data_IF_122602257974
#
_entry.id   IF_122602257974
#
_cell.length_a   1.000
_cell.length_b   1.000
_cell.length_c   1.000
_cell.angle_alpha   90.00
_cell.angle_beta   90.00
_cell.angle_gamma   90.00
#
_symmetry.space_group_name_H-M   'P 1'
#
loop_
_entity.id
_entity.type
_entity.pdbx_description
1 polymer ?
#
# COMPACT_ATOMS: atom_id res chain seq x y z
N UNK A 1 -40.64 -52.14 -17.14
CA UNK A 1 -39.54 -51.57 -16.25
C UNK A 1 -38.93 -50.48 -16.57
N UNK A 2 -40.25 -49.51 -15.66
CA UNK A 2 -39.53 -48.56 -16.41
C UNK A 2 -39.17 -47.61 -14.93
N UNK A 3 -37.57 -47.21 -15.55
CA UNK A 3 -36.60 -46.36 -14.45
C UNK A 3 -36.87 -44.98 -14.46
N UNK A 4 -37.50 -45.04 -13.33
CA UNK A 4 -37.80 -43.90 -12.96
C UNK A 4 -36.50 -43.18 -12.23
N UNK A 5 -35.86 -41.24 -13.41
CA UNK A 5 -34.87 -40.84 -13.39
C UNK A 5 -35.88 -39.64 -12.66
N UNK A 6 -34.50 -39.51 -11.59
CA UNK A 6 -34.88 -38.37 -10.61
C UNK A 6 -34.27 -37.61 -11.04
N UNK A 7 -33.92 -36.18 -10.96
CA UNK A 7 -33.24 -35.39 -11.12
C UNK A 7 -32.84 -34.45 -10.01
N UNK A 8 -31.64 -35.20 -9.62
CA UNK A 8 -30.51 -34.44 -8.52
C UNK A 8 -31.03 -33.01 -8.56
N UNK A 9 -31.45 -32.29 -7.80
CA UNK A 9 -31.47 -30.55 -7.21
C UNK A 9 -30.63 -30.41 -7.56
N UNK A 10 -29.74 -29.34 -8.18
CA UNK A 10 -28.54 -28.35 -8.34
C UNK A 10 -28.95 -27.92 -7.66
N UNK A 11 -27.78 -27.71 -6.14
CA UNK A 11 -28.42 -26.45 -5.05
C UNK A 11 -28.50 -24.73 -5.81
N UNK A 12 -29.76 -23.90 -5.79
CA UNK A 12 -28.58 -22.67 -6.25
C UNK A 12 -27.55 -22.07 -5.69
N UNK A 13 -27.41 -21.71 -7.02
CA UNK A 13 -25.50 -20.91 -6.26
C UNK A 13 -26.48 -19.62 -4.97
N UNK A 14 -25.37 -20.09 -3.75
CA UNK A 14 -25.69 -19.22 -2.94
C UNK A 14 -25.60 -17.80 -3.24
N UNK A 15 -26.93 -16.89 -3.43
CA UNK A 15 -26.80 -15.50 -3.84
C UNK A 15 -26.58 -14.85 -2.81
N UNK A 16 -25.33 -14.30 -2.49
CA UNK A 16 -24.92 -13.30 -1.56
C UNK A 16 -25.26 -12.13 -1.96
N UNK A 17 -26.77 -11.60 -0.88
CA UNK A 17 -27.51 -9.94 -1.28
C UNK A 17 -26.49 -8.96 -0.60
N UNK A 18 -26.18 -7.78 -1.76
CA UNK A 18 -25.25 -7.23 -1.84
C UNK A 18 -26.17 -5.99 -1.10
N UNK A 19 -25.16 -5.52 -0.47
CA UNK A 19 -25.85 -4.30 0.51
C UNK A 19 -25.20 -3.42 -0.29
N UNK A 20 -23.95 -3.09 -0.78
CA UNK A 20 -23.33 -1.99 -1.45
C UNK A 20 -22.58 -2.46 -2.33
N UNK A 21 -22.51 -1.58 -3.43
CA UNK A 21 -21.65 -1.98 -4.96
C UNK A 21 -21.12 -0.39 -5.28
N UNK A 22 -19.77 -0.29 -5.42
CA UNK A 22 -18.93 0.95 -6.22
C UNK A 22 -18.31 -0.13 -7.23
N UNK A 23 -18.84 0.14 -7.93
CA UNK A 23 -18.78 -0.95 -9.78
C UNK A 23 -17.59 -1.17 -10.13
N UNK A 24 -16.98 -1.82 -10.11
CA UNK A 24 -15.61 -2.42 -10.79
C UNK A 24 -14.74 -2.82 -9.31
N UNK A 25 -14.97 -1.73 -8.12
CA UNK A 25 -14.13 -1.96 -7.07
C UNK A 25 -14.42 -2.38 -6.27
N UNK A 26 -15.63 -2.86 -5.42
CA UNK A 26 -15.98 -2.93 -4.44
C UNK A 26 -17.83 -3.70 -4.32
N UNK A 27 -17.57 -4.59 -3.72
CA UNK A 27 -18.89 -4.98 -3.21
C UNK A 27 -18.80 -5.50 -1.62
N UNK A 28 -20.20 -5.01 -1.05
CA UNK A 28 -20.50 -5.60 0.43
C UNK A 28 -21.51 -6.11 0.44
N UNK A 29 -21.54 -7.51 0.93
CA UNK A 29 -22.62 -7.98 1.28
C UNK A 29 -23.25 -7.93 2.80
N UNK A 30 -24.71 -8.24 2.68
CA UNK A 30 -25.43 -8.24 3.70
C UNK A 30 -25.05 -9.50 4.81
N UNK A 31 -24.33 -10.35 4.71
CA UNK A 31 -23.40 -11.11 5.56
C UNK A 31 -22.16 -10.55 6.00
N UNK A 32 -21.63 -9.37 5.52
CA UNK A 32 -20.38 -8.36 6.21
C UNK A 32 -19.28 -8.63 5.44
N UNK A 33 -19.05 -9.54 4.26
CA UNK A 33 -18.20 -10.13 3.23
C UNK A 33 -17.67 -8.77 2.45
N UNK A 34 -16.99 -8.79 2.58
CA UNK A 34 -16.26 -7.39 1.57
C UNK A 34 -15.56 -8.00 -0.13
N UNK A 35 -15.59 -8.00 -1.11
CA UNK A 35 -14.88 -8.31 -2.35
C UNK A 35 -14.59 -7.24 -2.89
N UNK A 36 -13.23 -7.63 -3.06
CA UNK A 36 -12.49 -6.09 -4.23
C UNK A 36 -12.38 -7.11 -5.33
N UNK A 37 -12.71 -5.77 -6.25
CA UNK A 37 -13.50 -6.60 -7.72
C UNK A 37 -11.94 -6.59 -8.20
N UNK A 38 -11.35 -5.44 -8.32
CA UNK A 38 -9.89 -4.66 -8.86
C UNK A 38 -8.86 -4.59 -8.31
N UNK A 39 -8.25 -5.13 -8.48
CA UNK A 39 -6.96 -4.67 -6.91
C UNK A 39 -5.41 -4.62 -8.23
N UNK A 40 -4.82 -3.66 -7.93
CA UNK A 40 -2.94 -3.74 -8.31
C UNK A 40 -2.78 -4.82 -7.76
N UNK A 41 -1.85 -5.59 -8.63
CA UNK A 41 -1.08 -6.48 -7.92
C UNK A 41 0.19 -6.02 -7.27
N UNK A 42 -0.16 -6.85 -6.15
CA UNK A 42 1.13 -5.83 -4.51
C UNK A 42 2.41 -6.67 -5.55
N UNK A 43 3.75 -5.96 -5.10
CA UNK A 43 4.78 -5.76 -5.44
C UNK A 43 5.89 -6.22 -4.72
N UNK A 44 7.08 -6.78 -4.36
CA UNK A 44 7.86 -6.69 -3.46
C UNK A 44 8.68 -5.39 -3.15
N UNK A 45 9.24 -5.33 -2.45
CA UNK A 45 10.29 -4.29 -2.50
C UNK A 45 11.40 -4.40 -3.57
N UNK A 46 12.21 -3.30 -3.77
CA UNK A 46 13.42 -4.00 -5.11
C UNK A 46 14.85 -3.10 -4.04
N UNK A 47 16.25 -4.15 -3.83
CA UNK A 47 17.20 -3.28 -3.84
C UNK A 47 17.88 -2.16 -4.43
N UNK A 48 17.75 -2.54 -5.71
CA UNK A 48 17.95 -1.83 -6.73
C UNK A 48 17.26 -1.82 -7.76
N UNK A 49 16.12 -0.86 -8.37
CA UNK A 49 15.72 -1.21 -9.73
C UNK A 49 16.60 -0.87 -10.58
N UNK A 50 16.02 -1.72 -11.65
CA UNK A 50 17.21 -1.97 -13.13
C UNK A 50 17.04 -0.72 -14.06
N UNK A 51 15.95 -0.24 -14.12
CA UNK A 51 15.39 0.78 -15.17
C UNK A 51 15.75 2.50 -13.68
N UNK A 52 15.77 3.12 -12.92
CA UNK A 52 15.74 3.66 -12.28
C UNK A 52 16.98 4.07 -10.83
N UNK A 53 16.95 2.45 -10.97
CA UNK A 53 18.16 2.22 -9.49
C UNK A 53 18.36 2.84 -8.53
N UNK A 54 16.52 2.85 -8.28
CA UNK A 54 16.30 2.86 -6.82
C UNK A 54 16.30 1.86 -5.77
N UNK A 55 16.17 2.42 -4.92
CA UNK A 55 16.14 1.24 -3.41
C UNK A 55 14.60 1.32 -3.19
N UNK A 56 14.19 -0.14 -2.46
CA UNK A 56 13.44 0.12 -1.56
C UNK A 56 13.24 -0.90 -0.60
N UNK A 57 12.44 -0.81 0.19
CA UNK A 57 12.46 -1.82 1.36
C UNK A 57 11.59 -1.40 2.56
N UNK A 58 10.51 -2.53 2.76
CA UNK A 58 9.35 -2.08 4.01
C UNK A 58 9.45 -2.06 5.01
N UNK A 59 9.11 -1.17 6.04
CA UNK A 59 9.23 -1.16 7.28
C UNK A 59 7.90 -1.16 8.17
N UNK A 60 7.81 -1.86 9.51
CA UNK A 60 6.59 -1.29 10.32
C UNK A 60 6.98 -0.13 11.12
N UNK A 61 5.95 0.40 11.49
CA UNK A 61 5.86 2.00 11.97
C UNK A 61 5.02 2.10 13.00
N UNK A 62 4.39 0.71 13.40
CA UNK A 62 3.50 0.57 14.63
C UNK A 62 2.81 -1.09 14.20
N UNK A 63 3.18 -1.61 15.20
CA UNK A 63 2.57 -3.14 15.05
C UNK A 63 0.93 -3.12 15.76
N UNK A 64 0.47 -1.71 16.75
CA UNK A 64 -0.67 -1.70 17.03
C UNK A 64 -1.29 -0.49 17.13
N UNK A 65 -2.18 0.57 16.05
CA UNK A 65 -2.69 -0.80 14.77
C UNK A 65 -1.89 -1.30 13.65
N UNK A 66 -1.50 -2.12 12.90
CA UNK A 66 0.03 -2.36 11.92
C UNK A 66 0.04 -1.23 11.10
N UNK A 67 0.48 -0.65 10.98
CA UNK A 67 0.99 0.72 10.09
C UNK A 67 2.36 0.32 10.01
N UNK A 68 2.66 0.40 8.43
CA UNK A 68 3.83 0.06 7.53
C UNK A 68 3.65 1.21 6.50
N UNK A 69 5.01 1.44 6.09
CA UNK A 69 5.68 2.23 4.76
C UNK A 69 6.29 1.59 3.91
N UNK A 70 6.41 1.48 2.61
CA UNK A 70 7.23 1.21 1.43
C UNK A 70 8.52 2.39 1.83
N UNK A 71 9.86 2.32 1.90
CA UNK A 71 10.46 3.50 1.84
C UNK A 71 11.34 3.25 0.45
N UNK A 72 11.85 4.47 0.08
CA UNK A 72 12.20 4.47 -1.46
C UNK A 72 13.24 5.31 -1.40
N UNK A 73 14.81 5.23 -1.77
CA UNK A 73 15.79 5.86 -1.92
C UNK A 73 16.40 5.85 -3.17
N UNK A 74 16.81 7.05 -3.55
CA UNK A 74 17.21 7.41 -4.90
C UNK A 74 18.95 7.08 -4.71
N UNK A 75 19.49 6.64 -5.81
CA UNK A 75 20.87 6.18 -6.65
C UNK A 75 21.78 7.49 -5.84
N UNK A 76 22.14 7.03 -4.37
CA UNK A 76 23.15 8.65 -4.08
C UNK A 76 24.89 8.37 -4.37
N UNK A 77 24.96 9.36 -5.14
CA UNK A 77 26.62 9.44 -5.51
C UNK A 77 26.93 10.44 -4.72
N UNK A 78 28.54 9.72 -3.95
CA UNK A 78 29.29 10.77 -2.73
C UNK A 78 29.33 12.34 -3.93
N UNK A 79 28.99 12.99 -3.13
CA UNK A 79 29.67 14.27 -3.85
C UNK A 79 30.58 14.72 -2.60
N UNK A 80 31.70 15.11 -3.54
CA UNK A 80 32.96 15.81 -3.16
C UNK A 80 33.04 16.80 -1.92
N UNK A 81 31.73 17.58 -1.59
CA UNK A 81 32.34 18.56 -0.41
C UNK A 81 31.37 18.78 0.70
N UNK A 82 30.22 17.35 0.90
CA UNK A 82 30.43 16.69 2.41
C UNK A 82 29.72 15.57 2.61
N UNK A 83 30.52 14.75 3.07
CA UNK A 83 29.99 13.06 3.31
C UNK A 83 28.51 12.93 4.13
N UNK A 84 27.95 13.83 3.96
CA UNK A 84 26.39 13.69 3.98
C UNK A 84 25.63 13.44 2.85
N UNK A 85 25.18 12.64 2.28
CA UNK A 85 24.58 12.11 1.29
C UNK A 85 23.21 12.27 2.04
N UNK A 86 22.66 13.47 1.99
CA UNK A 86 21.72 13.86 2.96
C UNK A 86 20.15 14.30 2.01
N UNK A 87 19.29 13.80 1.65
CA UNK A 87 18.30 14.19 0.81
C UNK A 87 16.88 14.54 1.60
N UNK A 88 15.99 15.57 0.69
CA UNK A 88 14.85 16.12 1.93
C UNK A 88 13.59 14.49 1.66
N UNK A 89 13.07 14.37 2.79
CA UNK A 89 12.18 13.66 2.97
C UNK A 89 11.01 14.03 2.24
N UNK A 90 9.92 12.68 1.70
CA UNK A 90 8.62 13.10 1.25
C UNK A 90 7.64 11.58 1.49
N UNK A 91 6.85 12.37 2.41
CA UNK A 91 5.79 11.32 3.42
C UNK A 91 4.86 11.32 2.38
N UNK A 92 4.39 10.08 1.86
CA UNK A 92 3.46 10.17 0.74
C UNK A 92 2.23 8.98 1.35
N UNK A 93 1.22 9.26 1.42
CA UNK A 93 -0.39 8.94 0.99
C UNK A 93 -0.95 8.56 -0.32
N UNK A 94 -1.08 7.26 -0.80
CA UNK A 94 -1.59 6.86 -1.71
C UNK A 94 -3.17 7.32 -1.83
N UNK A 95 -3.56 7.03 -3.43
CA UNK A 95 -5.05 7.32 -3.23
C UNK A 95 -5.70 6.35 -3.24
N UNK A 96 -6.87 6.25 -4.53
CA UNK A 96 -7.80 5.02 -3.89
C UNK A 96 -9.12 5.31 -3.14
N UNK A 97 -9.36 6.70 -2.81
CA UNK A 97 -10.73 6.75 -2.62
C UNK A 97 -10.90 6.51 -0.83
N UNK A 98 -9.90 6.17 -0.32
CA UNK A 98 -9.60 5.44 1.27
C UNK A 98 -10.57 3.77 1.39
N UNK A 99 -10.53 3.36 0.19
CA UNK A 99 -10.93 1.73 0.01
C UNK A 99 -10.01 1.15 -1.14
N UNK A 100 -9.44 1.82 -1.83
CA UNK A 100 -8.22 0.94 -2.86
C UNK A 100 -6.87 1.37 -2.67
N UNK A 101 -6.08 0.36 -3.48
CA UNK A 101 -4.72 0.52 -3.66
C UNK A 101 -3.76 0.43 -2.63
N UNK A 102 -2.75 0.28 -2.85
CA UNK A 102 -1.82 -0.08 -1.58
C UNK A 102 -0.10 0.73 -1.92
N UNK A 103 0.47 1.23 -0.81
CA UNK A 103 2.14 1.38 -1.23
C UNK A 103 2.43 0.26 -1.28
N UNK A 104 2.14 -0.59 -1.39
CA UNK A 104 2.76 -1.76 -2.06
C UNK A 104 2.49 -2.57 -3.73
N UNK A 105 1.52 -1.82 -3.83
CA UNK A 105 0.89 -2.09 -5.00
C UNK A 105 1.48 -1.86 -6.49
N UNK A 106 2.17 -2.58 -7.80
CA UNK A 106 2.77 -2.69 -8.52
C UNK A 106 2.68 -1.08 -9.00
N UNK A 107 1.18 -0.39 -9.34
CA UNK A 107 0.63 0.89 -9.75
C UNK A 107 1.57 2.20 -8.64
N UNK A 108 1.53 1.67 -7.57
CA UNK A 108 2.54 2.80 -6.92
C UNK A 108 3.45 2.56 -6.61
N UNK A 109 4.05 1.70 -6.69
CA UNK A 109 5.66 1.22 -7.02
C UNK A 109 6.15 1.65 -8.47
N UNK A 110 5.97 1.36 -9.44
CA UNK A 110 6.05 2.01 -10.40
C UNK A 110 6.58 3.52 -10.45
N UNK A 111 5.70 3.91 -10.28
CA UNK A 111 5.42 5.56 -10.26
C UNK A 111 6.56 6.07 -8.91
N UNK A 112 6.86 5.63 -7.80
CA UNK A 112 7.81 6.44 -7.00
C UNK A 112 8.98 6.07 -7.47
N UNK A 113 9.07 4.73 -8.14
CA UNK A 113 10.86 4.80 -8.91
C UNK A 113 10.58 5.85 -9.08
N UNK A 114 9.90 6.26 -10.32
CA UNK A 114 10.40 6.99 -11.28
C UNK A 114 10.58 8.07 -10.46
N UNK A 115 9.43 8.52 -9.41
CA UNK A 115 9.56 10.00 -9.30
C UNK A 115 10.83 10.57 -8.13
N UNK A 116 11.37 9.27 -7.44
CA UNK A 116 12.41 9.28 -6.76
C UNK A 116 13.48 9.62 -7.59
N UNK A 117 13.63 9.10 -8.57
CA UNK A 117 15.20 8.74 -9.29
C UNK A 117 15.50 10.48 -10.21
N UNK A 118 13.99 10.92 -10.15
CA UNK A 118 14.06 12.11 -10.93
C UNK A 118 13.91 13.57 -10.02
N UNK A 119 13.49 13.38 -8.71
CA UNK A 119 13.70 14.06 -7.57
C UNK A 119 14.70 14.65 -6.60
N UNK A 120 15.38 13.14 -6.44
CA UNK A 120 16.49 12.96 -5.29
C UNK A 120 15.76 13.01 -4.24
N UNK A 121 14.60 12.37 -3.74
CA UNK A 121 14.32 12.37 -2.51
C UNK A 121 13.67 11.26 -1.91
N UNK A 122 14.17 11.19 -1.10
CA UNK A 122 13.70 9.62 -0.33
C UNK A 122 12.17 10.03 0.37
N UNK A 123 11.75 8.76 -0.18
CA UNK A 123 9.68 8.88 -0.24
C UNK A 123 9.63 7.54 1.00
N UNK A 124 8.68 8.13 1.89
CA UNK A 124 8.21 7.38 3.06
C UNK A 124 6.32 7.01 2.26
N UNK A 125 6.53 5.84 1.74
CA UNK A 125 4.75 5.48 1.17
C UNK A 125 4.26 4.82 2.17
N UNK A 126 3.17 5.48 2.82
CA UNK A 126 2.72 4.91 3.79
C UNK A 126 1.71 3.77 3.61
N UNK A 127 1.78 2.59 3.97
CA UNK A 127 0.19 2.22 3.70
C UNK A 127 -0.66 1.87 5.26
N UNK A 128 -1.88 2.70 5.12
CA UNK A 128 -2.78 3.13 5.99
C UNK A 128 -3.77 1.97 6.01
N UNK A 129 -4.47 2.17 6.61
CA UNK A 129 -5.62 1.22 6.49
C UNK A 129 -6.90 1.60 5.89
N UNK A 130 -7.74 0.42 5.03
CA UNK A 130 -8.77 0.54 3.97
C UNK A 130 -10.12 0.70 5.14
N UNK A 131 -11.07 1.54 4.12
CA UNK A 131 -12.57 1.19 4.35
C UNK A 131 -13.00 0.29 3.38
N UNK A 132 -14.07 -0.39 3.68
CA UNK A 132 -15.18 0.12 4.43
C UNK A 132 -14.40 -0.75 5.91
N UNK A 133 -13.28 -1.81 6.02
CA UNK A 133 -13.08 -2.66 7.02
C UNK A 133 -12.57 -1.58 8.18
N UNK A 134 -11.93 -0.82 7.80
CA UNK A 134 -11.51 0.32 9.28
C UNK A 134 -12.13 1.75 8.54
N UNK A 135 -13.05 2.52 8.81
CA UNK A 135 -13.58 3.69 8.39
C UNK A 135 -13.09 4.91 8.83
N UNK A 136 -13.19 6.12 8.17
CA UNK A 136 -12.64 7.10 8.16
C UNK A 136 -13.06 7.60 9.98
N UNK A 137 -12.26 7.88 10.69
CA UNK A 137 -11.07 8.55 10.72
C UNK A 137 -9.49 7.49 11.09
N UNK A 138 -9.98 6.50 10.46
CA UNK A 138 -8.79 5.30 10.75
C UNK A 138 -7.55 5.60 10.27
N UNK A 139 -7.82 5.66 8.47
CA UNK A 139 -6.64 6.30 7.87
C UNK A 139 -6.10 7.52 8.36
N UNK A 140 -6.74 8.58 8.64
CA UNK A 140 -5.97 9.71 8.73
C UNK A 140 -4.85 9.58 10.01
N UNK A 141 -5.37 8.82 11.50
CA UNK A 141 -4.43 8.39 12.84
C UNK A 141 -3.38 7.91 11.90
N UNK A 142 -3.96 6.94 11.11
CA UNK A 142 -2.33 6.39 10.61
C UNK A 142 -1.31 7.14 9.96
N UNK A 143 -1.85 7.93 8.71
CA UNK A 143 -1.15 9.07 8.63
C UNK A 143 -0.36 9.86 9.49
N UNK A 144 -1.26 10.02 10.65
CA UNK A 144 -0.04 11.05 11.53
C UNK A 144 0.49 10.22 12.87
N UNK A 145 0.30 9.01 12.82
CA UNK A 145 1.27 8.19 13.29
C UNK A 145 2.59 8.10 12.65
N UNK A 146 2.30 7.85 11.09
CA UNK A 146 3.40 7.80 10.47
C UNK A 146 4.32 8.95 10.07
N UNK A 147 3.20 10.26 10.32
CA UNK A 147 4.25 11.19 9.96
C UNK A 147 4.84 11.89 11.12
N UNK A 148 4.28 11.85 12.53
CA UNK A 148 5.39 11.48 13.93
C UNK A 148 6.34 10.44 14.10
N UNK A 149 5.88 9.77 13.47
CA UNK A 149 7.11 8.42 13.22
C UNK A 149 8.40 9.07 12.66
N UNK A 150 8.27 9.54 10.96
CA UNK A 150 9.05 10.16 10.39
C UNK A 150 10.01 11.67 11.01
N UNK A 151 8.86 12.43 11.35
CA UNK A 151 9.41 13.54 12.14
C UNK A 151 10.22 13.11 13.72
N UNK A 152 10.05 12.27 14.31
CA UNK A 152 11.21 12.04 15.22
C UNK A 152 12.39 11.28 14.74
N UNK A 153 12.82 10.63 13.43
CA UNK A 153 13.65 10.43 12.87
C UNK A 153 15.00 9.51 13.75
N UNK A 154 14.41 8.39 14.89
CA UNK A 154 15.47 7.90 15.80
C UNK A 154 15.76 6.51 15.63
N UNK A 155 14.87 5.76 14.69
CA UNK A 155 14.61 4.37 14.72
C UNK A 155 15.01 3.47 13.05
N UNK A 156 14.89 4.33 12.23
CA UNK A 156 14.95 3.89 11.13
C UNK A 156 16.54 4.46 9.83
N UNK A 157 17.12 3.74 9.89
CA UNK A 157 18.27 3.59 9.41
C UNK A 157 18.82 4.44 8.46
N UNK A 158 17.45 4.62 7.47
CA UNK A 158 17.87 5.16 5.99
C UNK A 158 17.34 6.87 6.55
N UNK A 159 16.36 6.91 7.51
CA UNK A 159 15.97 7.95 7.53
C UNK A 159 16.97 9.00 8.91
N UNK A 160 17.86 8.56 9.30
CA UNK A 160 18.79 8.68 9.71
C UNK A 160 20.10 9.24 9.32
N UNK A 161 19.74 8.34 8.18
CA UNK A 161 21.83 8.43 7.70
C UNK A 161 21.34 9.41 6.03
N UNK A 162 20.19 9.55 5.98
CA UNK A 162 20.14 9.91 4.82
C UNK A 162 18.77 11.59 4.49
N UNK A 163 18.23 11.58 5.57
CA UNK A 163 17.96 13.12 6.15
C UNK A 163 18.23 13.59 7.10
#
# INVERSE_FOLDING_TARGET
MDSIYTPTATAAPNTKEITMEIPTFLRIYKDGTIERLQESPMVPPTLEDPTTATSSKDVVISNNPLISARLYLPKLTPTHENNLNKVPILVYFHGGGFFFESAFSQLHHKYTNLFVSVTHVLVVSVEYRLAPETPLPAAYDDCWEALKWVARNKTEAWLMKHA
#
